data_IF_724369268932
#
_entry.id   IF_724369268932
#
_cell.length_a   1.000
_cell.length_b   1.000
_cell.length_c   1.000
_cell.angle_alpha   90.00
_cell.angle_beta   90.00
_cell.angle_gamma   90.00
#
_symmetry.space_group_name_H-M   'P 1'
#
loop_
_entity.id
_entity.type
_entity.pdbx_description
1 polymer ?
#
# COMPACT_ATOMS: atom_id res chain seq x y z
N UNK A 1 2.18 -34.73 8.26
CA UNK A 1 2.29 -33.31 6.45
C UNK A 1 2.33 -32.18 7.90
N UNK A 2 3.13 -31.00 7.42
CA UNK A 2 3.14 -29.57 8.04
C UNK A 2 2.56 -29.21 7.17
N UNK A 3 1.38 -28.48 7.08
CA UNK A 3 0.65 -26.89 6.54
C UNK A 3 0.97 -25.58 7.31
N UNK A 4 1.39 -24.84 6.49
CA UNK A 4 2.07 -23.60 7.11
C UNK A 4 0.83 -22.80 7.42
N UNK A 5 0.63 -21.55 7.86
CA UNK A 5 -0.31 -20.56 8.07
C UNK A 5 -0.20 -19.62 7.09
N UNK A 6 1.40 -19.44 6.97
CA UNK A 6 1.11 -18.37 6.06
C UNK A 6 2.30 -18.49 4.90
N UNK A 7 2.26 -18.07 3.85
CA UNK A 7 2.89 -18.51 2.32
C UNK A 7 4.30 -17.47 2.16
N UNK A 8 4.29 -16.37 2.87
CA UNK A 8 5.39 -15.69 2.82
C UNK A 8 6.65 -16.18 2.77
N UNK A 9 7.01 -17.50 3.50
CA UNK A 9 8.38 -17.61 2.91
C UNK A 9 8.85 -18.21 1.77
N UNK A 10 7.50 -18.70 1.22
CA UNK A 10 7.63 -19.41 -0.44
C UNK A 10 7.18 -18.16 -1.11
N UNK A 11 7.00 -17.34 -0.89
CA UNK A 11 6.42 -15.71 -1.94
C UNK A 11 7.92 -14.54 -2.32
N UNK A 12 8.98 -15.39 -1.07
CA UNK A 12 9.72 -14.15 -1.00
C UNK A 12 11.63 -15.37 -0.94
N UNK A 13 10.72 -16.46 -1.18
CA UNK A 13 12.43 -17.55 -1.66
C UNK A 13 13.15 -16.83 -2.50
N UNK A 14 12.90 -15.73 -3.44
CA UNK A 14 13.51 -15.09 -4.75
C UNK A 14 13.85 -13.72 -4.32
N UNK A 15 14.37 -13.42 -3.25
CA UNK A 15 14.94 -12.08 -2.63
C UNK A 15 15.30 -11.00 -3.52
N UNK A 16 16.25 -11.67 -4.44
CA UNK A 16 17.19 -10.66 -5.22
C UNK A 16 16.26 -10.05 -6.11
N UNK A 17 14.62 -10.45 -6.54
CA UNK A 17 14.45 -9.56 -7.54
C UNK A 17 13.62 -7.92 -6.81
N UNK A 18 13.14 -8.23 -6.12
CA UNK A 18 12.85 -6.84 -4.91
C UNK A 18 13.77 -5.77 -5.14
N UNK A 19 15.27 -6.06 -4.39
CA UNK A 19 16.30 -5.60 -4.12
C UNK A 19 16.55 -4.26 -5.83
N UNK A 20 16.11 -4.62 -6.89
CA UNK A 20 16.92 -4.01 -8.36
C UNK A 20 16.15 -2.57 -7.89
N UNK A 21 14.48 -2.55 -7.14
CA UNK A 21 13.87 -1.14 -7.12
C UNK A 21 13.89 -0.82 -6.07
N UNK A 22 14.59 -1.86 -4.86
CA UNK A 22 15.28 -1.02 -3.99
C UNK A 22 16.32 -0.07 -3.81
N UNK A 23 17.17 -0.54 -4.67
CA UNK A 23 18.32 0.28 -4.63
C UNK A 23 17.66 1.61 -5.77
N UNK A 24 17.21 1.70 -6.55
CA UNK A 24 17.01 3.42 -7.09
C UNK A 24 16.12 4.23 -5.81
N UNK A 25 15.37 3.35 -4.99
CA UNK A 25 14.70 4.55 -4.44
C UNK A 25 15.97 4.91 -3.56
N UNK A 26 16.51 3.71 -2.83
CA UNK A 26 17.76 5.04 -1.85
C UNK A 26 18.64 5.49 -2.65
N UNK A 27 18.73 5.02 -3.87
CA UNK A 27 19.70 6.49 -4.77
C UNK A 27 18.98 7.65 -5.12
N UNK A 28 17.93 7.55 -4.71
CA UNK A 28 17.03 9.13 -4.88
C UNK A 28 16.44 9.47 -3.95
N UNK A 29 16.35 9.19 -2.56
CA UNK A 29 16.17 9.56 -1.38
C UNK A 29 14.45 9.90 -1.17
N UNK A 30 13.95 9.75 -2.22
CA UNK A 30 12.51 9.90 -2.22
C UNK A 30 11.92 8.98 -1.28
N UNK A 31 12.19 8.88 0.28
CA UNK A 31 10.96 7.73 0.74
C UNK A 31 9.98 8.31 1.19
N UNK A 32 9.54 9.88 1.19
CA UNK A 32 8.00 10.09 1.45
C UNK A 32 7.29 10.67 0.38
N UNK A 33 6.02 10.04 0.23
CA UNK A 33 5.21 10.63 -0.78
C UNK A 33 6.34 11.16 -2.17
N UNK A 34 7.10 10.05 -2.96
CA UNK A 34 7.71 9.92 -3.83
C UNK A 34 7.11 9.34 -4.80
N UNK A 35 7.72 9.06 -6.24
CA UNK A 35 7.35 8.98 -7.43
C UNK A 35 6.69 7.12 -7.11
N UNK A 36 7.52 6.44 -6.54
CA UNK A 36 6.94 5.06 -6.56
C UNK A 36 5.70 4.82 -5.55
N UNK A 37 5.02 5.71 -4.47
CA UNK A 37 3.91 6.31 -4.09
C UNK A 37 2.71 6.20 -4.89
N UNK A 38 2.96 7.50 -6.18
CA UNK A 38 2.09 7.97 -7.56
C UNK A 38 1.73 6.69 -7.84
N UNK A 39 2.95 6.28 -8.66
CA UNK A 39 3.32 5.04 -9.30
C UNK A 39 2.30 3.91 -8.80
N UNK A 40 2.08 3.67 -7.27
CA UNK A 40 1.32 2.44 -6.93
C UNK A 40 0.02 2.68 -7.07
N UNK A 41 -0.85 4.40 -6.58
CA UNK A 41 -1.93 4.84 -6.70
C UNK A 41 -2.19 4.82 -7.65
N UNK A 42 -1.82 4.96 -9.45
CA UNK A 42 -2.46 5.11 -10.03
C UNK A 42 -2.04 3.67 -10.59
N UNK A 43 -1.64 2.52 -10.40
CA UNK A 43 -1.64 0.99 -10.56
C UNK A 43 -2.36 0.52 -10.12
N UNK A 44 -2.95 0.95 -8.78
CA UNK A 44 -4.25 -0.19 -7.72
C UNK A 44 -5.43 0.94 -7.96
N UNK A 45 -5.86 2.23 -8.53
CA UNK A 45 -7.17 2.55 -8.97
C UNK A 45 -7.36 2.11 -9.94
N UNK A 46 -6.28 1.81 -11.34
CA UNK A 46 -6.77 0.99 -12.80
C UNK A 46 -6.76 -0.18 -11.72
N UNK A 47 -5.87 -1.24 -11.10
CA UNK A 47 -6.32 -2.21 -10.91
C UNK A 47 -7.53 -2.88 -10.17
N UNK A 48 -8.60 -1.66 -9.08
CA UNK A 48 -9.76 -1.85 -8.80
C UNK A 48 -10.69 -0.99 -9.37
N UNK A 49 -10.32 -0.56 -10.72
CA UNK A 49 -11.58 0.26 -11.34
C UNK A 49 -11.98 1.44 -11.23
N UNK A 50 -11.50 2.21 -9.86
CA UNK A 50 -11.50 3.56 -9.60
C UNK A 50 -11.00 4.60 -10.18
N UNK A 51 -11.58 5.29 -9.77
CA UNK A 51 -10.64 6.95 -10.39
C UNK A 51 -9.52 7.51 -9.74
N UNK A 52 -9.58 7.15 -8.17
CA UNK A 52 -8.65 7.85 -6.95
C UNK A 52 -8.38 7.06 -6.58
N UNK A 53 -6.69 6.01 -6.05
CA UNK A 53 -6.48 6.05 -4.76
C UNK A 53 -5.97 6.90 -4.22
N UNK A 54 -5.58 6.90 -2.77
CA UNK A 54 -4.83 7.62 -1.86
C UNK A 54 -4.22 6.46 -0.92
N UNK A 55 -3.34 6.50 -0.88
CA UNK A 55 -2.74 5.39 0.36
C UNK A 55 -2.17 6.33 1.44
N UNK A 56 -2.47 5.05 2.66
CA UNK A 56 -2.15 5.47 3.63
C UNK A 56 -1.14 4.68 4.69
N UNK A 57 -0.84 5.33 5.79
CA UNK A 57 -0.39 4.39 6.63
C UNK A 57 -0.72 2.86 6.77
N UNK A 58 -2.35 2.45 6.86
CA UNK A 58 -2.73 1.34 7.18
C UNK A 58 -4.32 1.40 7.00
N UNK A 59 -4.64 0.30 6.99
CA UNK A 59 -6.10 0.05 6.58
C UNK A 59 -7.16 0.89 7.51
N UNK A 60 -6.75 0.71 9.25
CA UNK A 60 -7.44 1.48 9.80
C UNK A 60 -7.66 2.81 9.72
N UNK A 61 -6.36 3.57 9.21
CA UNK A 61 -6.24 5.10 9.12
C UNK A 61 -6.95 5.37 7.64
N UNK A 62 -7.36 4.42 7.13
CA UNK A 62 -8.34 4.66 5.96
C UNK A 62 -9.38 4.53 5.78
N UNK A 63 -9.92 3.56 6.81
CA UNK A 63 -11.41 4.22 7.06
C UNK A 63 -11.43 5.58 7.96
N UNK A 64 -10.75 5.50 9.24
CA UNK A 64 -11.02 7.00 9.87
C UNK A 64 -11.11 7.97 8.56
N UNK A 65 -9.99 8.12 7.96
CA UNK A 65 -9.88 9.42 7.14
C UNK A 65 -11.61 8.77 6.19
N UNK A 66 -11.52 8.36 5.83
CA UNK A 66 -13.12 7.84 4.91
C UNK A 66 -14.18 8.66 5.88
N UNK A 67 -14.28 8.18 7.04
CA UNK A 67 -15.33 8.50 7.84
C UNK A 67 -15.42 10.00 8.15
N UNK A 68 -13.83 10.41 8.38
CA UNK A 68 -13.76 11.97 8.83
C UNK A 68 -14.28 12.85 7.50
N UNK A 69 -13.77 12.53 6.19
CA UNK A 69 -14.04 12.89 4.95
C UNK A 69 -15.45 13.48 4.63
N UNK A 70 -16.44 12.37 4.85
CA UNK A 70 -17.89 12.47 5.19
C UNK A 70 -18.46 13.19 6.16
N UNK A 71 -17.56 13.46 7.26
CA UNK A 71 -17.86 14.53 8.26
C UNK A 71 -18.84 13.48 9.24
N UNK A 72 -18.54 12.15 9.51
CA UNK A 72 -19.22 11.36 10.56
C UNK A 72 -18.98 11.67 11.76
N UNK A 73 -19.79 11.91 12.50
CA UNK A 73 -19.56 12.15 13.76
C UNK A 73 -20.27 11.15 14.96
N UNK A 74 -19.99 11.57 16.70
CA UNK A 74 -20.68 10.82 17.66
C UNK A 74 -21.77 10.98 17.84
N UNK A 75 -22.95 9.71 17.77
CA UNK A 75 -24.06 9.69 17.44
C UNK A 75 -24.87 9.44 15.37
N UNK A 76 -23.73 9.85 14.53
CA UNK A 76 -24.17 9.07 13.85
C UNK A 76 -23.86 7.50 13.24
N UNK A 77 -24.94 6.94 12.12
CA UNK A 77 -24.69 5.47 11.67
C UNK A 77 -24.51 5.55 10.58
#
# INVERSE_FOLDING_TARGET
MRVPFNYLPYQFSQTKKYFREWKKLIKSSEFTLGPFVERFERSFAKFVGVKHCISTNNGTDALILSLKALGVKKGDE
#
